data_IF_403116152134
#
_entry.id   IF_403116152134
#
_cell.length_a   1.000
_cell.length_b   1.000
_cell.length_c   1.000
_cell.angle_alpha   90.00
_cell.angle_beta   90.00
_cell.angle_gamma   90.00
#
_symmetry.space_group_name_H-M   'P 1'
#
loop_
_entity.id
_entity.type
_entity.pdbx_description
1 polymer ?
#
# COMPACT_ATOMS: atom_id res chain seq x y z
N UNK A 1 -17.41 -10.68 14.04
CA UNK A 1 -16.49 -11.07 14.43
C UNK A 1 -15.14 -10.64 13.75
N UNK A 2 -14.80 -11.41 13.02
CA UNK A 2 -13.46 -11.54 12.68
C UNK A 2 -13.54 -10.02 11.63
N UNK A 3 -14.02 -9.52 10.89
CA UNK A 3 -13.81 -8.37 10.56
C UNK A 3 -13.16 -7.97 10.17
N UNK A 4 -12.31 -7.38 10.99
CA UNK A 4 -11.46 -6.25 11.30
C UNK A 4 -9.85 -6.94 11.22
N UNK A 5 -10.03 -8.60 10.76
CA UNK A 5 -8.66 -9.01 11.25
C UNK A 5 -7.80 -8.75 10.03
N UNK A 6 -8.07 -8.48 8.56
CA UNK A 6 -7.44 -8.64 7.63
C UNK A 6 -6.66 -7.60 7.70
N UNK A 7 -7.18 -6.46 7.50
CA UNK A 7 -6.19 -4.84 8.10
C UNK A 7 -5.41 -4.99 9.16
N UNK A 8 -5.80 -5.37 10.07
CA UNK A 8 -4.65 -5.58 11.08
C UNK A 8 -3.43 -6.64 10.53
N UNK A 9 -3.52 -7.82 9.93
CA UNK A 9 -2.65 -8.74 9.35
C UNK A 9 -1.83 -8.00 8.13
N UNK A 10 -2.52 -6.84 7.83
CA UNK A 10 -1.48 -6.53 6.46
C UNK A 10 -0.73 -5.03 6.79
N UNK A 11 -1.44 -4.64 8.42
CA UNK A 11 -0.22 -3.23 8.74
C UNK A 11 0.98 -3.25 9.03
N UNK A 12 1.69 -2.79 9.12
CA UNK A 12 3.31 -3.00 8.81
C UNK A 12 3.69 -4.24 7.80
N UNK A 13 3.61 -4.75 6.96
CA UNK A 13 3.96 -5.40 5.98
C UNK A 13 4.39 -4.63 4.95
N UNK A 14 5.76 -5.06 4.24
CA UNK A 14 6.26 -4.70 2.94
C UNK A 14 5.23 -5.52 2.18
N UNK A 15 5.64 -4.65 0.99
CA UNK A 15 5.25 -5.47 -0.40
C UNK A 15 5.77 -4.56 -1.36
N UNK A 16 6.04 -5.63 -2.59
CA UNK A 16 6.34 -5.20 -3.88
C UNK A 16 5.41 -4.77 -4.77
N UNK A 17 6.18 -3.52 -5.44
CA UNK A 17 5.71 -3.01 -6.32
C UNK A 17 5.10 -3.94 -7.92
N UNK A 18 4.33 -4.42 -8.53
CA UNK A 18 4.25 -4.68 -10.04
C UNK A 18 4.13 -4.27 -10.96
N UNK A 19 4.64 -2.96 -10.89
CA UNK A 19 4.59 -2.01 -11.99
C UNK A 19 4.90 -0.69 -11.43
N UNK A 20 5.51 0.32 -11.89
CA UNK A 20 5.96 1.75 -11.63
C UNK A 20 4.62 2.69 -11.06
N UNK A 21 4.62 3.00 -9.97
CA UNK A 21 3.63 3.76 -9.31
C UNK A 21 4.28 4.81 -8.68
N UNK A 22 3.45 6.58 -8.67
CA UNK A 22 3.58 7.46 -8.30
C UNK A 22 3.31 7.63 -6.94
N UNK A 23 4.08 8.47 -6.41
CA UNK A 23 3.96 8.81 -4.70
C UNK A 23 3.19 10.35 -4.92
N UNK A 24 2.92 10.51 -4.12
CA UNK A 24 2.44 12.01 -3.92
C UNK A 24 2.69 13.08 -3.90
N UNK A 25 4.38 13.19 -4.47
CA UNK A 25 5.10 14.44 -4.91
C UNK A 25 5.34 14.01 -5.66
N UNK A 26 4.73 13.28 -6.95
CA UNK A 26 5.16 12.97 -8.30
C UNK A 26 5.80 11.91 -8.26
N UNK A 27 7.04 11.67 -7.85
CA UNK A 27 8.29 10.71 -8.11
C UNK A 27 7.61 9.56 -8.34
N UNK A 28 8.28 8.46 -9.14
CA UNK A 28 8.09 7.04 -9.70
C UNK A 28 8.92 6.61 -8.62
N UNK A 29 8.64 5.23 -8.29
CA UNK A 29 8.91 4.50 -7.78
C UNK A 29 8.20 3.29 -8.29
N UNK A 30 9.49 2.15 -8.03
CA UNK A 30 9.23 0.50 -8.69
C UNK A 30 10.24 -0.36 -8.22
N UNK A 31 11.30 0.03 -7.44
CA UNK A 31 11.92 -1.22 -6.34
C UNK A 31 12.00 -1.00 -5.49
N UNK A 32 11.22 -0.13 -4.90
CA UNK A 32 11.02 -0.28 -3.61
C UNK A 32 9.86 -1.05 -2.75
N UNK A 33 10.46 -1.28 -1.56
CA UNK A 33 9.31 -1.99 -1.05
C UNK A 33 8.74 -1.61 0.14
N UNK A 34 7.40 -0.79 -0.42
CA UNK A 34 6.91 0.47 0.88
C UNK A 34 6.15 -0.79 1.86
N UNK A 35 5.83 -0.14 2.37
CA UNK A 35 5.12 -0.95 4.22
C UNK A 35 3.57 -0.31 4.11
N UNK A 36 2.74 -1.28 4.47
CA UNK A 36 1.16 -0.52 4.69
C UNK A 36 0.94 -0.21 5.88
N UNK A 37 0.56 0.83 5.85
CA UNK A 37 0.14 1.61 7.24
C UNK A 37 -1.37 1.28 7.19
N UNK A 38 -2.21 0.69 6.21
CA UNK A 38 -3.59 0.47 6.71
C UNK A 38 -4.13 0.03 5.55
N UNK A 39 -5.45 -0.19 5.28
CA UNK A 39 -6.16 -0.48 3.88
C UNK A 39 -7.38 0.85 4.25
N UNK A 40 -7.77 1.33 3.05
CA UNK A 40 -8.49 2.26 2.88
C UNK A 40 -9.64 1.53 2.09
N UNK A 41 -11.15 1.55 2.88
CA UNK A 41 -12.16 1.17 1.33
C UNK A 41 -13.11 2.50 1.36
N UNK A 42 -12.78 2.90 -0.01
CA UNK A 42 -13.91 4.23 -0.52
C UNK A 42 -14.43 3.66 -1.23
N UNK A 43 -15.86 4.33 -1.52
CA UNK A 43 -16.76 4.03 -2.53
C UNK A 43 -16.80 2.35 -3.23
N UNK A 44 -16.62 1.50 -2.13
CA UNK A 44 -16.56 0.54 -3.17
C UNK A 44 -14.73 -0.28 -3.05
N UNK A 45 -14.24 0.94 -3.23
CA UNK A 45 -12.94 0.51 -4.23
C UNK A 45 -12.05 0.66 -2.22
N UNK A 46 -10.78 -1.03 -2.71
CA UNK A 46 -9.76 -1.24 -1.41
C UNK A 46 -8.71 -0.70 -1.76
N UNK A 47 -8.49 0.49 -1.18
CA UNK A 47 -7.00 0.65 -1.33
C UNK A 47 -5.97 0.48 -0.03
N UNK A 48 -4.58 0.41 -0.13
CA UNK A 48 -3.85 0.41 0.74
C UNK A 48 -2.78 1.97 0.63
N UNK A 49 -3.03 2.47 2.11
CA UNK A 49 -1.85 3.76 2.11
C UNK A 49 -0.49 3.11 2.45
N UNK A 50 0.75 3.66 1.62
CA UNK A 50 1.87 2.75 2.13
C UNK A 50 2.86 3.89 2.12
N UNK A 51 4.03 3.57 2.43
CA UNK A 51 5.24 4.64 3.33
C UNK A 51 6.26 3.94 2.60
N UNK A 52 6.85 4.61 1.84
CA UNK A 52 8.10 4.50 1.55
C UNK A 52 9.20 4.90 2.38
N UNK A 53 10.36 4.29 2.31
CA UNK A 53 11.85 4.71 3.46
C UNK A 53 11.91 6.16 3.30
N UNK A 54 11.60 6.45 2.47
CA UNK A 54 11.82 8.17 2.71
C UNK A 54 10.83 9.07 3.93
N UNK A 55 10.12 8.21 4.08
CA UNK A 55 8.75 9.26 4.28
C UNK A 55 7.69 9.21 3.53
N UNK A 56 7.99 9.08 1.93
CA UNK A 56 6.54 9.52 1.21
C UNK A 56 5.94 8.16 1.08
N UNK A 57 4.56 8.94 0.86
CA UNK A 57 3.29 8.31 0.71
C UNK A 57 2.05 8.09 -0.55
N UNK A 58 1.41 6.71 -0.27
CA UNK A 58 0.85 6.85 -1.95
C UNK A 58 -0.20 5.89 -1.27
N UNK A 59 -1.37 5.90 -2.29
CA UNK A 59 -2.07 5.08 -2.08
C UNK A 59 -2.35 4.18 -3.56
N UNK A 60 -2.16 2.53 -3.08
CA UNK A 60 -1.99 2.01 -4.10
C UNK A 60 -3.22 0.57 -4.24
N UNK A 61 -3.59 0.10 -5.45
CA UNK A 61 -5.05 -0.56 -5.43
C UNK A 61 -3.90 -2.09 -5.13
N UNK A 62 -4.72 -3.57 -4.64
CA UNK A 62 -4.41 -4.30 -4.67
C UNK A 62 -3.81 -4.93 -5.46
N UNK A 63 -4.43 -4.46 -6.92
CA UNK A 63 -3.49 -5.53 -7.75
C UNK A 63 -2.21 -4.72 -8.51
N UNK A 64 -2.16 -3.84 -7.63
CA UNK A 64 -0.42 -2.81 -8.19
C UNK A 64 0.57 -3.30 -6.97
N UNK A 65 0.37 -4.47 -6.02
CA UNK A 65 1.58 -4.76 -5.30
C UNK A 65 1.40 -6.58 -4.78
N UNK A 66 2.06 -6.71 -4.69
CA UNK A 66 2.46 -8.26 -3.97
C UNK A 66 2.97 -7.88 -2.51
N UNK A 67 1.90 -8.33 -1.26
CA UNK A 67 2.46 -8.79 -0.10
C UNK A 67 3.11 -9.85 0.11
N UNK A 68 4.09 -9.30 0.82
CA UNK A 68 5.22 -9.97 1.51
C UNK A 68 4.78 -10.90 2.59
#
# INVERSE_FOLDING_TARGET
MMTGLNTEVLVGKHCKLQRPVRDHEGRSRFTEQPRILREVNNLDRRMYLVQFDDGATTFLFPDEVIIQ
#
